data_IF_094604365406
#
_entry.id   IF_094604365406
#
_cell.length_a   1.000
_cell.length_b   1.000
_cell.length_c   1.000
_cell.angle_alpha   90.00
_cell.angle_beta   90.00
_cell.angle_gamma   90.00
#
_symmetry.space_group_name_H-M   'P 1'
#
loop_
_entity.id
_entity.type
_entity.pdbx_description
1 polymer ?
#
# COMPACT_ATOMS: atom_id res chain seq x y z
N UNK A 1 12.97 18.14 2.52
CA UNK A 1 12.72 17.94 4.19
C UNK A 1 12.25 16.31 4.43
N UNK A 2 11.36 16.53 3.86
CA UNK A 2 10.46 14.72 4.23
C UNK A 2 11.17 13.84 3.96
N UNK A 3 12.75 13.74 3.25
CA UNK A 3 13.14 12.30 2.88
C UNK A 3 14.45 12.05 3.93
N UNK A 4 14.52 12.83 4.62
CA UNK A 4 15.81 12.87 5.88
C UNK A 4 15.41 12.01 7.07
N UNK A 5 13.71 12.07 7.41
CA UNK A 5 13.50 11.40 8.53
C UNK A 5 13.36 9.88 8.15
N UNK A 6 12.88 9.83 7.06
CA UNK A 6 13.14 8.12 6.82
C UNK A 6 14.10 7.31 6.10
N UNK A 7 15.24 8.35 6.07
CA UNK A 7 16.81 7.83 5.49
C UNK A 7 17.32 7.73 6.54
N UNK A 8 17.52 9.06 7.17
CA UNK A 8 18.84 8.83 8.29
C UNK A 8 18.26 8.84 9.60
N UNK A 9 17.05 8.33 10.18
CA UNK A 9 16.37 8.52 11.27
C UNK A 9 15.91 7.06 11.80
N UNK A 10 15.94 5.86 11.38
CA UNK A 10 15.29 4.66 11.69
C UNK A 10 15.91 3.67 12.78
N UNK A 11 17.16 4.97 13.55
CA UNK A 11 17.64 3.98 14.87
C UNK A 11 17.39 4.93 15.70
N UNK A 12 16.78 5.52 16.15
CA UNK A 12 16.22 6.22 17.45
C UNK A 12 15.65 5.73 18.62
N UNK A 13 15.14 4.26 18.74
CA UNK A 13 14.57 3.65 19.78
C UNK A 13 13.20 4.72 20.24
N UNK A 14 11.94 4.02 20.79
CA UNK A 14 11.64 5.03 21.76
C UNK A 14 11.70 5.83 23.15
N UNK A 15 11.68 7.06 23.05
CA UNK A 15 11.77 8.06 23.98
C UNK A 15 10.79 9.19 23.91
N UNK A 16 10.63 9.47 25.06
CA UNK A 16 9.53 10.75 25.12
C UNK A 16 9.52 11.81 24.76
N UNK A 17 11.05 12.49 24.01
CA UNK A 17 11.51 13.63 23.22
C UNK A 17 11.25 13.18 21.88
N UNK A 18 11.29 11.70 20.99
CA UNK A 18 10.29 11.53 19.61
C UNK A 18 9.00 11.61 19.35
N UNK A 19 8.77 11.08 20.54
CA UNK A 19 7.31 10.97 20.95
C UNK A 19 6.08 12.89 20.69
N UNK A 20 7.08 13.59 21.37
CA UNK A 20 6.91 14.82 21.36
C UNK A 20 7.04 15.34 20.17
N UNK A 21 8.38 15.27 19.27
CA UNK A 21 8.55 15.54 18.17
C UNK A 21 7.65 15.13 17.27
N UNK A 22 7.24 13.89 16.95
CA UNK A 22 6.19 13.35 15.96
C UNK A 22 4.88 13.99 16.34
N UNK A 23 4.37 14.50 17.41
CA UNK A 23 3.22 15.18 17.39
C UNK A 23 3.34 16.78 17.36
N UNK A 24 5.08 17.42 17.59
CA UNK A 24 5.05 18.35 17.44
C UNK A 24 4.81 18.68 15.35
N UNK A 25 5.53 17.60 14.71
CA UNK A 25 5.30 17.50 13.28
C UNK A 25 4.05 17.55 12.69
N UNK A 26 2.78 16.96 13.58
CA UNK A 26 1.63 16.74 13.23
C UNK A 26 0.94 18.02 13.29
N UNK A 27 1.08 18.85 14.43
CA UNK A 27 0.61 19.94 15.12
C UNK A 27 0.74 21.58 14.05
N UNK A 28 2.20 21.13 13.46
CA UNK A 28 2.75 21.93 12.78
C UNK A 28 1.99 22.80 11.62
N UNK A 29 1.74 24.01 11.67
CA UNK A 29 0.77 24.93 10.68
C UNK A 29 -0.47 24.42 10.58
N UNK A 30 -1.04 23.71 11.58
CA UNK A 30 -2.44 23.64 11.64
C UNK A 30 -3.12 24.79 12.90
N UNK A 31 -2.86 25.48 12.87
CA UNK A 31 -2.65 27.02 13.66
C UNK A 31 -4.44 26.96 14.62
N UNK A 32 -4.91 27.40 14.58
CA UNK A 32 -6.52 27.14 15.72
C UNK A 32 -7.15 25.99 15.02
N UNK A 33 -7.17 25.32 14.52
CA UNK A 33 -7.71 23.87 13.82
C UNK A 33 -6.89 22.30 14.77
N UNK A 34 -5.62 23.20 15.24
CA UNK A 34 -4.99 22.01 16.33
C UNK A 34 -4.94 22.43 18.25
N UNK A 35 -6.07 21.77 18.57
CA UNK A 35 -6.65 21.90 19.85
C UNK A 35 -5.41 21.64 21.19
N UNK A 36 -4.13 21.69 20.79
CA UNK A 36 -3.16 21.61 21.67
C UNK A 36 -2.16 22.41 21.55
N UNK A 37 -0.87 22.39 22.02
CA UNK A 37 0.53 23.00 22.50
C UNK A 37 1.21 21.94 21.50
N UNK A 38 1.81 22.06 19.81
CA UNK A 38 2.27 20.96 19.47
C UNK A 38 3.59 20.75 20.16
N UNK A 39 3.55 19.49 20.92
CA UNK A 39 4.92 18.79 21.43
C UNK A 39 5.02 19.20 22.91
N UNK A 40 4.03 19.36 23.55
CA UNK A 40 3.86 19.43 24.83
C UNK A 40 2.57 18.23 25.33
N UNK A 41 2.84 17.86 26.37
CA UNK A 41 1.56 16.81 26.93
C UNK A 41 0.88 17.65 27.47
N UNK A 42 -0.52 17.46 27.93
CA UNK A 42 -1.56 18.05 28.02
C UNK A 42 -1.37 18.19 29.75
N UNK A 43 -2.00 19.72 30.11
CA UNK A 43 -2.05 19.27 31.43
C UNK A 43 -3.22 19.40 32.20
N UNK A 44 -4.06 18.65 31.54
CA UNK A 44 -5.30 19.01 32.20
C UNK A 44 -6.20 17.24 31.81
N UNK A 45 -7.27 16.96 32.64
CA UNK A 45 -7.65 15.60 32.37
C UNK A 45 -9.04 15.49 31.28
N UNK A 46 -8.54 14.32 30.08
CA UNK A 46 -9.12 14.11 28.69
C UNK A 46 -10.22 13.37 29.16
N UNK A 47 -11.24 12.97 28.21
CA UNK A 47 -12.16 11.95 28.06
C UNK A 47 -12.29 11.57 26.44
N UNK A 48 -11.89 10.64 26.40
CA UNK A 48 -11.77 10.20 24.64
C UNK A 48 -13.16 8.90 24.74
N UNK A 49 -13.96 10.33 23.23
CA UNK A 49 -14.92 9.43 22.62
C UNK A 49 -16.67 9.78 23.53
N UNK A 50 -16.21 10.25 24.66
CA UNK A 50 -16.99 10.49 25.70
C UNK A 50 -17.40 8.96 26.84
N UNK A 51 -16.75 7.81 26.43
CA UNK A 51 -16.82 6.73 26.72
C UNK A 51 -15.51 6.22 27.74
N UNK A 52 -14.03 6.84 27.46
CA UNK A 52 -13.09 6.07 28.54
C UNK A 52 -12.02 7.45 28.57
N UNK A 53 -11.63 7.43 30.14
CA UNK A 53 -11.38 8.41 30.84
C UNK A 53 -9.79 7.87 30.90
N UNK A 54 -8.90 9.06 29.87
CA UNK A 54 -7.67 8.80 30.05
C UNK A 54 -7.04 9.18 31.31
N UNK A 55 -5.59 8.40 31.53
CA UNK A 55 -5.08 8.70 32.83
C UNK A 55 -4.95 10.39 33.44
N UNK A 56 -4.67 10.57 34.18
CA UNK A 56 -4.53 12.02 35.20
C UNK A 56 -3.48 12.36 34.47
N UNK A 57 -3.35 13.77 33.90
CA UNK A 57 -2.69 14.81 33.08
C UNK A 57 -1.20 14.32 33.99
N UNK A 58 -1.29 14.60 35.28
CA UNK A 58 0.17 14.68 36.16
C UNK A 58 0.81 13.24 35.77
N UNK A 59 0.04 12.16 35.43
CA UNK A 59 0.94 10.78 35.14
C UNK A 59 1.31 10.11 33.90
N UNK A 60 1.48 11.63 33.39
CA UNK A 60 1.18 11.53 31.31
C UNK A 60 3.13 10.56 31.29
N UNK A 61 3.64 12.15 31.97
CA UNK A 61 5.22 11.87 31.62
C UNK A 61 5.91 11.06 32.30
N UNK A 62 5.55 10.75 33.33
CA UNK A 62 5.87 9.05 34.04
C UNK A 62 5.48 7.90 33.21
N UNK A 63 4.02 7.75 32.61
CA UNK A 63 3.69 6.50 31.76
C UNK A 63 4.23 6.90 30.61
N UNK A 64 4.50 7.64 29.75
CA UNK A 64 5.47 7.41 28.81
C UNK A 64 6.96 7.55 28.84
N UNK A 65 7.16 7.77 30.02
CA UNK A 65 8.75 7.09 30.49
C UNK A 65 8.90 5.44 30.34
N UNK A 66 7.98 5.26 31.38
CA UNK A 66 7.97 3.95 31.84
C UNK A 66 7.88 2.91 30.35
N UNK A 67 6.33 3.58 29.71
CA UNK A 67 6.49 2.99 28.21
C UNK A 67 7.41 2.74 27.36
N UNK A 68 8.17 3.99 27.31
CA UNK A 68 9.02 4.01 26.62
C UNK A 68 10.41 2.51 27.59
N UNK A 69 11.02 2.70 28.53
CA UNK A 69 11.71 1.69 28.86
C UNK A 69 10.67 0.24 29.02
N UNK A 70 9.84 -0.12 28.75
CA UNK A 70 9.29 -1.17 28.85
C UNK A 70 9.16 -1.84 27.65
N UNK A 71 8.88 -0.76 26.59
CA UNK A 71 8.93 -1.15 25.05
C UNK A 71 10.33 -1.41 24.76
N UNK A 72 11.47 -1.15 25.57
CA UNK A 72 12.67 -1.18 25.17
C UNK A 72 13.21 -2.38 24.91
N UNK A 73 12.59 -3.19 26.77
CA UNK A 73 12.79 -4.06 27.05
C UNK A 73 12.53 -5.09 26.60
N UNK A 74 10.64 -5.35 26.46
CA UNK A 74 10.38 -6.02 25.95
C UNK A 74 10.61 -7.09 24.50
N UNK A 75 10.90 -5.53 23.54
CA UNK A 75 10.93 -6.21 21.99
C UNK A 75 12.44 -5.98 22.07
N UNK A 76 13.43 -6.26 23.01
CA UNK A 76 14.83 -7.21 23.06
C UNK A 76 15.88 -6.15 21.88
N UNK A 77 15.98 -4.95 21.48
CA UNK A 77 16.36 -4.31 21.03
C UNK A 77 17.78 -4.59 20.70
N UNK A 78 18.12 -4.20 21.99
CA UNK A 78 19.61 -4.00 21.98
C UNK A 78 19.84 -5.68 21.88
N UNK A 79 19.65 -6.76 22.01
CA UNK A 79 20.05 -8.34 21.15
C UNK A 79 19.19 -8.53 20.28
N UNK A 80 18.74 -7.67 19.25
CA UNK A 80 18.43 -7.99 18.33
C UNK A 80 16.74 -8.58 18.31
N UNK A 81 15.55 -8.18 17.19
CA UNK A 81 14.34 -8.34 17.14
C UNK A 81 14.17 -9.26 16.32
N UNK A 82 13.17 -10.17 15.93
CA UNK A 82 12.99 -10.51 14.60
C UNK A 82 11.65 -9.38 14.01
N UNK A 83 11.34 -9.75 12.67
CA UNK A 83 10.70 -8.71 11.81
C UNK A 83 9.29 -9.18 12.85
N UNK A 84 8.79 -9.93 13.17
CA UNK A 84 7.42 -10.77 13.50
C UNK A 84 7.07 -9.68 14.67
N UNK A 85 8.53 -9.59 16.05
CA UNK A 85 8.16 -9.29 16.95
C UNK A 85 8.32 -7.33 16.74
N UNK A 86 9.14 -7.03 15.75
CA UNK A 86 8.97 -5.63 15.59
C UNK A 86 7.60 -5.25 14.72
N UNK A 87 6.55 -6.09 13.85
CA UNK A 87 5.30 -5.59 13.87
C UNK A 87 4.47 -5.98 14.86
N UNK A 88 4.69 -6.64 15.94
CA UNK A 88 3.59 -6.24 17.06
C UNK A 88 4.18 -5.08 18.03
N UNK A 89 5.66 -5.12 18.28
CA UNK A 89 6.07 -3.90 19.05
C UNK A 89 4.72 -2.04 18.51
N UNK A 90 5.16 -2.09 16.78
CA UNK A 90 4.34 -1.37 16.31
C UNK A 90 2.75 -0.94 16.42
N UNK A 91 1.89 -2.16 16.64
CA UNK A 91 1.14 -2.38 16.99
C UNK A 91 0.59 -2.08 18.18
N UNK A 92 1.81 -2.70 19.20
CA UNK A 92 1.24 -2.16 20.39
C UNK A 92 1.83 -0.89 21.26
N UNK A 93 2.75 -0.46 20.44
CA UNK A 93 3.22 1.30 20.41
C UNK A 93 1.79 2.20 20.36
N UNK A 94 1.21 1.71 19.11
CA UNK A 94 0.00 2.42 18.92
C UNK A 94 -1.14 2.36 20.07
N UNK A 95 -1.41 1.02 20.43
CA UNK A 95 -2.48 1.26 21.47
C UNK A 95 -2.00 1.88 22.66
N UNK A 96 -0.85 1.91 23.31
CA UNK A 96 -0.13 2.27 24.17
C UNK A 96 -0.38 3.96 24.18
N UNK A 97 -0.03 4.76 23.05
CA UNK A 97 -0.17 6.20 22.97
C UNK A 97 -1.35 5.97 23.07
N UNK A 98 -2.61 5.73 22.45
CA UNK A 98 -4.47 5.83 22.04
C UNK A 98 -4.84 5.74 23.91
N UNK A 99 -4.34 4.25 25.02
CA UNK A 99 -4.45 4.63 25.74
C UNK A 99 -4.14 5.92 26.80
N UNK A 100 -2.50 5.71 26.78
CA UNK A 100 -2.00 7.27 27.57
C UNK A 100 -2.71 8.29 27.42
N UNK A 101 -3.01 8.51 25.77
CA UNK A 101 -3.31 9.63 25.46
C UNK A 101 -2.84 11.25 26.36
N UNK A 102 -1.82 11.25 25.69
CA UNK A 102 -0.59 12.05 26.45
C UNK A 102 -0.73 13.48 26.02
N UNK A 103 -1.23 14.06 24.71
CA UNK A 103 -1.76 15.14 24.21
C UNK A 103 -3.00 15.61 24.55
N UNK A 104 -3.19 17.44 24.30
CA UNK A 104 -4.52 17.53 24.26
C UNK A 104 -5.58 17.36 22.82
N UNK A 105 -4.72 16.86 22.09
CA UNK A 105 -5.50 16.64 20.41
C UNK A 105 -4.42 16.05 19.67
N UNK A 106 -4.46 15.38 18.80
CA UNK A 106 -3.79 14.92 17.85
C UNK A 106 -3.08 13.76 18.16
N UNK A 107 -3.60 12.46 18.88
CA UNK A 107 -3.20 11.47 19.53
C UNK A 107 -3.13 10.22 18.99
N UNK A 108 -4.79 10.52 18.27
CA UNK A 108 -4.73 9.38 17.03
C UNK A 108 -3.36 9.33 15.72
N UNK A 109 -3.40 10.42 15.44
CA UNK A 109 -2.18 11.00 14.17
C UNK A 109 -1.02 10.48 14.69
N UNK A 110 -0.42 10.74 16.04
CA UNK A 110 0.94 10.42 16.79
C UNK A 110 0.71 9.15 16.99
N UNK A 111 -0.47 8.22 17.34
CA UNK A 111 -0.16 6.86 16.90
C UNK A 111 -0.02 6.15 16.06
N UNK A 112 -0.47 6.59 15.35
CA UNK A 112 -0.27 6.24 13.69
C UNK A 112 1.09 6.41 12.93
N UNK A 113 1.64 7.63 13.78
CA UNK A 113 2.84 8.45 12.96
C UNK A 113 3.77 6.97 13.69
N UNK A 114 4.10 7.02 14.78
CA UNK A 114 4.54 6.16 15.55
C UNK A 114 4.79 4.62 14.91
N UNK A 115 3.38 3.92 14.92
CA UNK A 115 3.34 2.50 14.43
C UNK A 115 4.08 3.10 12.81
N UNK A 116 3.77 3.87 11.93
CA UNK A 116 4.08 3.87 10.88
C UNK A 116 6.11 3.82 10.88
N UNK A 117 6.61 4.60 11.79
CA UNK A 117 8.03 4.58 11.86
C UNK A 117 8.36 3.25 12.48
N UNK A 118 7.82 2.72 13.37
CA UNK A 118 8.64 0.96 14.00
C UNK A 118 8.50 0.43 13.00
N UNK A 119 7.56 0.76 11.96
CA UNK A 119 6.97 -0.56 10.78
C UNK A 119 8.50 -0.54 9.75
N UNK A 120 8.44 1.20 9.61
CA UNK A 120 9.68 1.46 8.85
C UNK A 120 11.10 0.81 9.04
N UNK A 121 11.57 0.79 10.30
CA UNK A 121 12.48 0.70 11.00
C UNK A 121 12.88 -1.21 11.21
N UNK A 122 11.55 -1.76 10.83
CA UNK A 122 11.78 -2.86 11.04
C UNK A 122 11.98 -3.74 9.48
N UNK A 123 11.94 -2.38 8.68
CA UNK A 123 12.38 -3.03 6.97
C UNK A 123 10.94 -2.98 6.34
N UNK A 124 10.01 -2.77 6.77
CA UNK A 124 8.90 -2.51 5.70
C UNK A 124 8.77 -1.55 5.03
N UNK A 125 8.75 -1.27 3.92
CA UNK A 125 8.75 -0.68 2.69
C UNK A 125 7.91 0.21 2.92
N UNK A 126 7.86 1.80 2.63
CA UNK A 126 6.94 2.71 2.88
C UNK A 126 5.97 2.98 2.89
N UNK A 127 5.58 2.34 1.26
CA UNK A 127 4.30 1.89 0.89
C UNK A 127 3.32 1.22 1.79
N UNK A 128 4.03 -0.34 2.32
CA UNK A 128 3.35 -0.94 2.38
C UNK A 128 3.32 -0.58 4.68
N UNK A 129 4.25 0.72 4.71
CA UNK A 129 3.68 0.87 6.31
C UNK A 129 2.60 1.79 6.61
N UNK A 130 1.97 2.30 5.29
CA UNK A 130 1.00 2.90 5.61
C UNK A 130 -0.35 2.14 5.56
N UNK A 131 -0.53 0.59 5.25
CA UNK A 131 -1.64 0.07 5.16
C UNK A 131 -2.18 0.06 6.51
N UNK A 132 -1.01 -0.23 7.86
CA UNK A 132 -2.27 -0.24 9.10
C UNK A 132 -3.59 1.01 9.31
N UNK A 133 -2.47 2.09 9.04
CA UNK A 133 -3.10 3.65 9.21
C UNK A 133 -4.38 3.79 7.85
N UNK A 134 -4.81 3.06 7.00
CA UNK A 134 -5.82 3.40 6.09
C UNK A 134 -6.55 2.06 6.44
N UNK A 135 -6.40 0.64 6.95
CA UNK A 135 -6.99 0.03 7.10
C UNK A 135 -7.83 0.12 8.82
N UNK A 136 -7.63 1.22 9.81
CA UNK A 136 -8.20 1.74 10.46
C UNK A 136 -9.08 2.65 10.30
N UNK A 137 -8.13 3.25 9.32
CA UNK A 137 -9.81 4.72 8.90
C UNK A 137 -10.76 3.45 8.01
N UNK A 138 -10.72 2.75 7.03
CA UNK A 138 -11.40 2.25 6.17
C UNK A 138 -12.81 1.03 7.21
N UNK A 139 -12.13 0.70 8.37
CA UNK A 139 -12.98 -0.32 9.32
C UNK A 139 -12.92 0.88 10.55
N UNK A 140 -13.10 2.21 10.29
CA UNK A 140 -13.37 3.02 12.05
C UNK A 140 -13.76 2.63 13.07
N UNK A 141 -15.27 1.97 12.41
CA UNK A 141 -16.16 1.31 13.83
C UNK A 141 -15.68 0.31 14.40
N UNK A 142 -14.74 -0.84 14.04
CA UNK A 142 -14.50 -1.55 14.32
C UNK A 142 -12.85 -1.62 14.80
N UNK A 143 -12.46 -0.61 14.59
CA UNK A 143 -10.88 -0.01 15.30
C UNK A 143 -11.45 0.77 16.79
N UNK A 144 -11.79 1.37 16.37
CA UNK A 144 -12.72 1.71 18.37
C UNK A 144 -13.49 1.18 18.94
N UNK A 145 -14.21 0.00 18.15
CA UNK A 145 -14.37 -0.96 19.34
C UNK A 145 -13.40 -1.59 20.07
N UNK A 146 -12.55 -2.50 19.11
CA UNK A 146 -11.21 -2.90 19.31
C UNK A 146 -10.38 -2.67 20.19
N UNK A 147 -10.14 -1.10 20.11
CA UNK A 147 -9.52 0.02 21.18
C UNK A 147 -10.13 -0.07 22.17
N UNK A 148 -11.47 0.06 22.55
CA UNK A 148 -12.37 0.04 23.38
C UNK A 148 -12.66 -0.92 24.73
N UNK A 149 -12.63 -2.76 23.79
CA UNK A 149 -12.48 -3.78 24.19
C UNK A 149 -10.92 -3.73 24.94
N UNK A 150 -10.19 -3.28 24.61
CA UNK A 150 -8.63 -3.57 24.95
C UNK A 150 -8.31 -3.13 25.80
N UNK A 151 -9.08 -2.16 26.02
CA UNK A 151 -9.05 -0.93 27.35
C UNK A 151 -9.86 -1.84 28.36
N UNK A 152 -10.74 -2.32 28.81
CA UNK A 152 -11.28 -3.43 29.41
C UNK A 152 -10.65 -4.53 29.65
N UNK A 153 -10.94 -4.98 31.04
CA UNK A 153 -10.36 -5.99 31.76
C UNK A 153 -8.51 -5.67 31.74
N UNK A 154 -7.77 -6.83 31.76
CA UNK A 154 -6.78 -7.01 31.96
C UNK A 154 -6.27 -6.67 31.24
N UNK A 155 -6.20 -5.86 30.35
CA UNK A 155 -4.94 -5.21 29.03
C UNK A 155 -4.95 -6.19 28.06
N UNK A 156 -5.40 -7.25 28.05
CA UNK A 156 -5.52 -8.61 26.95
C UNK A 156 -5.21 -7.36 25.34
N UNK A 157 -4.32 -7.67 25.09
CA UNK A 157 -4.15 -7.18 23.46
C UNK A 157 -4.06 -7.65 22.36
N UNK A 158 -5.14 -9.34 22.68
CA UNK A 158 -4.54 -10.67 21.54
C UNK A 158 -6.18 -10.21 20.68
N UNK A 159 -6.66 -9.33 20.79
CA UNK A 159 -7.99 -9.65 19.93
C UNK A 159 -7.78 -8.01 18.68
N UNK A 160 -6.96 -6.64 19.28
CA UNK A 160 -6.70 -5.82 19.03
C UNK A 160 -5.26 -5.90 17.50
N UNK A 161 -4.65 -7.25 18.33
CA UNK A 161 -3.17 -7.44 17.95
C UNK A 161 -3.46 -8.54 16.43
N UNK A 162 -4.64 -9.70 16.66
CA UNK A 162 -5.34 -10.15 15.61
C UNK A 162 -5.78 -9.12 14.41
N UNK A 163 -6.54 -7.88 14.92
CA UNK A 163 -7.38 -7.64 13.99
C UNK A 163 -6.44 -6.94 13.06
N UNK A 164 -5.68 -5.84 13.43
CA UNK A 164 -4.42 -5.66 13.20
C UNK A 164 -3.58 -5.95 11.85
N UNK A 165 -2.79 -7.23 12.89
CA UNK A 165 -2.16 -8.43 12.01
C UNK A 165 -2.82 -9.16 10.70
N UNK A 166 -4.83 -9.07 10.72
CA UNK A 166 -4.88 -9.26 9.59
C UNK A 166 -5.32 -8.44 8.60
N UNK A 167 -5.95 -7.05 9.12
CA UNK A 167 -5.47 -5.81 8.18
C UNK A 167 -4.28 -5.67 7.50
N UNK A 168 -3.40 -5.70 8.07
CA UNK A 168 -1.83 -5.66 7.22
C UNK A 168 -1.55 -7.04 7.26
N UNK A 169 -1.97 -8.34 6.67
CA UNK A 169 -1.92 -9.20 5.92
C UNK A 169 -2.65 -9.11 4.72
N UNK A 170 -3.89 -8.71 4.63
CA UNK A 170 -4.67 -8.10 3.86
C UNK A 170 -4.59 -7.13 2.71
N UNK A 171 -3.73 -5.90 3.44
CA UNK A 171 -3.37 -4.94 2.67
C UNK A 171 -2.05 -5.12 2.13
N UNK A 172 -1.19 -5.96 2.21
CA UNK A 172 0.38 -6.56 1.47
C UNK A 172 -0.03 -7.27 0.60
N UNK A 173 -1.45 -8.08 0.60
CA UNK A 173 -1.71 -9.07 -0.62
C UNK A 173 -2.10 -7.99 -1.48
N UNK A 174 -2.59 -7.27 -1.17
CA UNK A 174 -3.31 -6.21 -2.19
C UNK A 174 -2.34 -5.45 -3.06
N UNK A 175 -1.41 -4.58 -2.14
CA UNK A 175 -0.04 -4.09 -2.56
C UNK A 175 0.86 -4.85 -3.55
N UNK A 176 1.08 -6.16 -3.41
CA UNK A 176 1.38 -7.05 -3.76
C UNK A 176 1.14 -7.67 -4.94
N UNK A 177 -0.21 -7.57 -5.27
CA UNK A 177 -1.42 -7.83 -6.69
C UNK A 177 -1.01 -6.62 -7.50
N UNK A 178 -1.23 -5.44 -6.82
CA UNK A 178 -1.21 -4.26 -7.34
C UNK A 178 0.22 -4.21 -7.90
N UNK A 179 1.04 -4.31 -7.59
CA UNK A 179 2.48 -4.32 -8.03
C UNK A 179 3.01 -5.36 -9.23
N UNK A 180 2.74 -6.62 -8.55
CA UNK A 180 2.90 -7.79 -10.17
C UNK A 180 1.65 -7.20 -11.12
N UNK A 181 0.63 -6.53 -11.14
CA UNK A 181 0.04 -6.66 -12.24
C UNK A 181 0.71 -5.58 -13.03
N UNK A 182 1.35 -4.45 -12.57
CA UNK A 182 2.07 -3.21 -12.69
C UNK A 182 3.26 -3.71 -13.64
N UNK A 183 3.97 -4.37 -13.06
CA UNK A 183 5.04 -5.02 -13.27
C UNK A 183 4.99 -5.84 -14.60
N UNK A 184 3.69 -6.82 -14.63
CA UNK A 184 3.58 -7.25 -16.07
C UNK A 184 2.73 -6.38 -16.88
N UNK A 185 2.30 -5.36 -16.96
CA UNK A 185 1.64 -4.45 -17.78
C UNK A 185 2.74 -3.47 -18.26
N UNK A 186 4.09 -3.25 -17.61
CA UNK A 186 5.40 -2.62 -18.19
C UNK A 186 6.10 -3.98 -18.88
N UNK A 187 5.93 -4.72 -18.45
CA UNK A 187 7.20 -5.50 -19.08
C UNK A 187 6.13 -6.17 -20.71
N UNK A 188 4.92 -6.20 -20.51
CA UNK A 188 3.81 -6.11 -21.70
C UNK A 188 3.89 -5.05 -22.72
N UNK A 189 4.13 -3.96 -22.53
CA UNK A 189 3.73 -2.75 -23.02
C UNK A 189 5.41 -2.73 -23.76
N UNK A 190 6.90 -3.39 -22.67
CA UNK A 190 7.79 -2.99 -23.62
C UNK A 190 8.34 -3.98 -24.75
N UNK A 191 7.58 -5.10 -24.36
CA UNK A 191 7.86 -6.40 -25.37
C UNK A 191 7.33 -5.68 -26.37
N UNK A 192 5.88 -5.43 -26.45
CA UNK A 192 4.88 -4.99 -27.65
C UNK A 192 6.17 -3.83 -28.80
N UNK A 193 6.57 -3.15 -27.88
CA UNK A 193 7.32 -1.84 -28.21
C UNK A 193 8.46 -2.51 -29.19
N UNK A 194 8.99 -3.22 -28.46
CA UNK A 194 10.40 -4.09 -28.89
C UNK A 194 9.98 -4.88 -30.44
N UNK A 195 9.01 -6.37 -30.47
CA UNK A 195 8.19 -6.47 -31.65
C UNK A 195 7.81 -5.79 -32.76
N UNK A 196 7.48 -4.42 -32.66
CA UNK A 196 7.28 -3.20 -33.56
C UNK A 196 8.37 -2.41 -34.32
N UNK A 197 9.37 -2.46 -33.21
CA UNK A 197 10.82 -1.89 -33.75
C UNK A 197 11.52 -2.89 -34.02
N UNK A 198 11.72 -4.32 -34.18
CA UNK A 198 12.67 -5.29 -34.55
C UNK A 198 11.90 -6.39 -36.08
N UNK A 199 10.59 -5.94 -35.75
CA UNK A 199 9.57 -6.96 -36.85
C UNK A 199 10.11 -6.28 -38.46
N UNK A 200 9.79 -7.45 -39.22
CA UNK A 200 9.73 -7.38 -40.27
C UNK A 200 8.53 -6.22 -41.21
N UNK A 201 7.76 -5.84 -40.41
CA UNK A 201 6.56 -5.22 -41.06
C UNK A 201 6.94 -3.62 -40.49
N UNK A 202 8.30 -2.83 -40.00
CA UNK A 202 8.86 -2.01 -39.76
C UNK A 202 8.99 -1.05 -40.95
N UNK A 203 8.68 -1.75 -41.90
CA UNK A 203 8.33 -0.79 -43.61
C UNK A 203 7.46 -0.66 -44.02
N UNK A 204 6.13 -0.90 -42.93
CA UNK A 204 4.29 -0.43 -43.70
C UNK A 204 4.67 0.48 -43.35
N UNK A 205 3.62 1.53 -43.67
CA UNK A 205 2.92 2.98 -43.57
C UNK A 205 2.51 3.00 -42.02
N UNK A 206 3.53 4.16 -41.84
CA UNK A 206 3.74 4.83 -40.21
C UNK A 206 2.02 4.63 -39.50
N UNK A 207 1.18 5.38 -40.22
CA UNK A 207 0.13 5.19 -39.72
C UNK A 207 -0.82 4.17 -39.54
N UNK A 208 -0.48 2.66 -40.46
CA UNK A 208 -0.97 1.08 -39.91
C UNK A 208 0.08 0.99 -38.42
N UNK A 209 0.96 1.02 -38.36
CA UNK A 209 1.94 0.66 -37.36
C UNK A 209 1.44 1.45 -36.10
N UNK A 210 0.81 2.47 -35.97
CA UNK A 210 0.81 3.00 -35.57
C UNK A 210 -0.52 2.59 -34.92
N UNK A 211 -1.69 2.43 -35.81
CA UNK A 211 -2.99 1.64 -35.17
C UNK A 211 -3.41 0.45 -34.51
N UNK A 212 -1.84 -0.21 -35.46
CA UNK A 212 -2.17 -1.62 -34.68
C UNK A 212 -1.50 -1.55 -33.48
N UNK A 213 -0.41 -0.38 -33.07
CA UNK A 213 -0.06 -0.59 -31.81
C UNK A 213 -0.94 0.31 -30.95
N UNK A 214 -1.50 1.01 -31.44
CA UNK A 214 -2.89 1.12 -30.64
C UNK A 214 -3.64 0.14 -29.49
N UNK A 215 -4.05 -0.60 -31.15
CA UNK A 215 -4.99 -1.68 -31.07
C UNK A 215 -4.45 -2.67 -29.85
N UNK A 216 -3.06 -2.94 -29.93
CA UNK A 216 -2.59 -4.53 -28.80
C UNK A 216 -2.21 -3.61 -27.43
N UNK A 217 -1.73 -2.33 -27.36
CA UNK A 217 -1.45 -1.89 -25.99
C UNK A 217 -2.97 -1.03 -25.16
N UNK A 218 -4.55 -1.51 -26.18
CA UNK A 218 -5.80 -0.87 -25.69
C UNK A 218 -6.13 -2.47 -25.17
N UNK A 219 -5.93 -3.48 -25.68
CA UNK A 219 -6.26 -5.02 -25.02
C UNK A 219 -5.46 -4.93 -24.01
N UNK A 220 -6.68 -5.27 -22.79
CA UNK A 220 -6.10 -5.58 -21.26
C UNK A 220 -6.05 -7.03 -21.50
N UNK A 221 -4.58 -7.15 -20.32
CA UNK A 221 -3.91 -8.84 -20.29
C UNK A 221 -4.97 -9.46 -19.50
N UNK A 222 -4.84 -11.03 -20.78
CA UNK A 222 -5.72 -12.23 -20.06
C UNK A 222 -7.19 -11.65 -20.14
N UNK A 223 -7.77 -10.83 -20.75
CA UNK A 223 -9.51 -10.63 -21.43
C UNK A 223 -9.57 -10.73 -22.76
N UNK A 224 -10.16 -11.83 -23.30
CA UNK A 224 -11.04 -12.44 -24.16
C UNK A 224 -11.78 -11.46 -24.74
N UNK A 225 -11.60 -11.05 -26.55
CA UNK A 225 -12.60 -10.23 -27.10
C UNK A 225 -12.77 -11.14 -28.19
N UNK A 226 -14.43 -10.43 -28.36
CA UNK A 226 -14.67 -10.40 -30.28
C UNK A 226 -14.55 -9.54 -30.66
N UNK A 227 -13.98 -10.02 -32.03
CA UNK A 227 -13.39 -8.73 -33.19
C UNK A 227 -14.07 -8.14 -33.06
N UNK A 228 -15.72 -7.82 -32.91
CA UNK A 228 -15.91 -6.81 -32.93
C UNK A 228 -16.03 -5.73 -31.75
N UNK A 229 -15.89 -6.15 -30.85
CA UNK A 229 -15.45 -4.93 -30.30
C UNK A 229 -14.23 -5.42 -29.70
N UNK A 230 -13.11 -5.12 -30.11
CA UNK A 230 -12.08 -4.74 -30.43
C UNK A 230 -11.75 -3.51 -30.62
N UNK A 231 -12.53 -2.86 -31.65
CA UNK A 231 -12.49 -1.31 -31.91
C UNK A 231 -13.33 -0.41 -31.18
N UNK A 232 -13.79 -1.32 -30.12
CA UNK A 232 -15.25 -0.26 -29.23
C UNK A 232 -14.67 0.00 -27.73
N UNK A 233 -13.23 -0.90 -27.10
CA UNK A 233 -12.71 -0.79 -26.39
C UNK A 233 -12.34 0.58 -25.77
N UNK A 234 -11.81 1.60 -26.45
CA UNK A 234 -11.83 2.66 -25.99
C UNK A 234 -12.15 3.97 -27.25
N UNK A 235 -12.52 5.21 -26.97
CA UNK A 235 -12.71 6.35 -28.13
C UNK A 235 -11.42 6.68 -28.60
N UNK A 236 -10.27 6.39 -28.29
CA UNK A 236 -9.67 6.45 -29.10
C UNK A 236 -9.60 4.93 -30.49
N UNK A 237 -10.02 3.86 -30.07
CA UNK A 237 -10.15 3.00 -31.32
C UNK A 237 -11.08 3.12 -31.92
N UNK A 238 -12.19 3.57 -31.56
CA UNK A 238 -13.63 3.88 -32.09
C UNK A 238 -13.02 4.76 -33.89
N UNK A 239 -12.26 5.85 -33.22
CA UNK A 239 -11.76 7.24 -34.16
C UNK A 239 -10.95 5.95 -34.99
N UNK A 240 -9.49 5.66 -34.61
CA UNK A 240 -9.04 5.30 -35.97
C UNK A 240 -9.60 3.93 -36.81
N UNK A 241 -10.50 3.74 -36.58
CA UNK A 241 -11.20 2.19 -37.09
C UNK A 241 -12.74 3.03 -37.55
N UNK A 242 -12.84 4.36 -37.42
CA UNK A 242 -14.56 5.05 -38.07
C UNK A 242 -14.01 5.22 -39.72
N UNK A 243 -15.41 4.80 -40.20
CA UNK A 243 -15.14 4.82 -42.15
C UNK A 243 -14.25 3.69 -42.31
N UNK A 244 -13.59 2.59 -41.87
CA UNK A 244 -12.99 1.61 -42.13
C UNK A 244 -13.43 0.00 -42.29
N UNK A 245 -13.45 -0.44 -42.80
CA UNK A 245 -14.18 -1.97 -43.34
C UNK A 245 -13.97 -2.75 -41.95
N UNK A 246 -14.41 -3.92 -41.94
CA UNK A 246 -14.24 -5.07 -41.01
C UNK A 246 -13.22 -5.64 -41.23
N UNK A 247 -13.26 -5.08 -42.76
CA UNK A 247 -11.58 -6.41 -43.33
C UNK A 247 -10.27 -5.71 -43.08
N UNK A 248 -10.55 -4.10 -42.64
CA UNK A 248 -9.56 -3.64 -41.91
C UNK A 248 -8.97 -3.88 -40.86
N UNK A 249 -9.66 -3.94 -39.83
CA UNK A 249 -9.79 -4.36 -38.48
C UNK A 249 -9.22 -6.15 -38.70
N UNK A 250 -9.52 -6.65 -39.35
CA UNK A 250 -9.32 -8.24 -39.29
C UNK A 250 -7.91 -8.48 -40.20
N UNK A 251 -7.45 -7.56 -40.55
CA UNK A 251 -6.00 -7.50 -41.40
C UNK A 251 -5.08 -7.09 -40.68
N UNK A 252 -5.60 -6.10 -39.60
CA UNK A 252 -4.84 -5.52 -38.46
C UNK A 252 -4.57 -6.39 -37.53
N UNK A 253 -5.37 -7.28 -36.75
CA UNK A 253 -5.52 -8.47 -35.84
C UNK A 253 -4.98 -9.82 -36.70
N UNK A 254 -5.23 -9.73 -37.65
CA UNK A 254 -4.19 -10.79 -37.96
C UNK A 254 -2.42 -10.81 -38.41
N UNK A 255 -2.51 -8.96 -38.87
CA UNK A 255 -0.80 -9.22 -38.31
C UNK A 255 -0.38 -9.27 -37.08
N UNK A 256 -1.17 -8.71 -36.08
CA UNK A 256 -0.84 -8.88 -34.33
C UNK A 256 -0.55 -10.67 -34.48
N UNK A 257 -1.82 -11.37 -34.69
CA UNK A 257 -1.06 -12.63 -34.75
C UNK A 257 -0.22 -13.46 -35.32
N UNK A 258 0.36 -12.72 -36.58
CA UNK A 258 1.78 -13.25 -37.05
C UNK A 258 2.54 -12.91 -36.17
N UNK A 259 2.72 -11.61 -35.89
CA UNK A 259 3.22 -11.35 -34.44
C UNK A 259 3.43 -11.42 -33.46
N UNK A 260 2.55 -12.92 -33.17
CA UNK A 260 2.87 -13.60 -32.23
C UNK A 260 2.38 -12.49 -30.92
N UNK A 261 1.76 -11.33 -31.02
CA UNK A 261 1.14 -10.54 -29.78
C UNK A 261 -0.64 -10.53 -29.59
N UNK A 262 -0.72 -11.74 -30.56
CA UNK A 262 -2.62 -12.05 -29.93
C UNK A 262 -2.66 -13.39 -30.43
N UNK A 263 -3.30 -13.91 -29.29
CA UNK A 263 -3.53 -15.41 -29.51
C UNK A 263 -5.11 -15.65 -29.96
N UNK A 264 -5.56 -15.90 -31.38
CA UNK A 264 -6.61 -16.69 -31.85
C UNK A 264 -7.37 -17.66 -30.95
N UNK A 265 -8.26 -17.75 -30.06
CA UNK A 265 -9.06 -18.88 -28.84
C UNK A 265 -9.75 -19.51 -30.21
N UNK A 266 -10.70 -18.41 -31.09
CA UNK A 266 -11.80 -19.34 -31.46
C UNK A 266 -11.90 -18.89 -32.76
N UNK A 267 -12.64 -18.79 -33.73
CA UNK A 267 -13.12 -17.82 -35.07
C UNK A 267 -12.72 -16.64 -35.24
N UNK A 268 -13.74 -16.03 -33.71
CA UNK A 268 -14.10 -14.44 -33.53
C UNK A 268 -13.06 -14.05 -32.23
N UNK A 269 -12.79 -15.04 -31.57
CA UNK A 269 -12.32 -14.56 -30.16
C UNK A 269 -10.93 -14.49 -30.19
N UNK A 270 -10.15 -13.31 -29.25
CA UNK A 270 -8.78 -13.28 -29.67
C UNK A 270 -8.34 -12.60 -27.96
N UNK A 271 -6.97 -13.02 -27.63
CA UNK A 271 -6.41 -12.34 -26.25
C UNK A 271 -5.56 -11.92 -26.34
N UNK A 272 -4.68 -11.27 -26.01
CA UNK A 272 -3.31 -10.75 -25.80
C UNK A 272 -2.35 -12.21 -25.58
N UNK A 273 -1.01 -12.08 -26.06
CA UNK A 273 -0.19 -13.23 -25.93
C UNK A 273 0.56 -13.12 -24.49
N UNK A 274 0.44 -12.56 -23.36
CA UNK A 274 0.70 -11.85 -22.48
C UNK A 274 1.95 -13.30 -21.63
N UNK A 275 1.12 -15.21 -22.46
CA UNK A 275 1.71 -15.96 -22.09
C UNK A 275 3.82 -15.92 -22.02
N UNK A 276 3.82 -15.53 -23.41
CA UNK A 276 5.01 -15.18 -23.59
C UNK A 276 5.98 -14.80 -22.35
N UNK A 277 5.84 -14.12 -21.63
CA UNK A 277 5.83 -13.07 -20.47
C UNK A 277 6.45 -13.85 -19.19
N UNK A 278 5.69 -15.03 -19.37
CA UNK A 278 5.20 -15.89 -18.33
C UNK A 278 6.84 -17.11 -18.49
N UNK A 279 7.56 -16.84 -19.67
CA UNK A 279 8.53 -17.52 -19.45
C UNK A 279 10.14 -17.18 -19.42
N UNK A 280 9.75 -15.89 -19.35
CA UNK A 280 10.81 -14.51 -19.25
C UNK A 280 11.19 -13.82 -17.66
N UNK A 281 9.87 -14.38 -16.88
CA UNK A 281 10.48 -13.18 -15.40
C UNK A 281 10.22 -14.85 -14.57
N UNK A 282 11.12 -14.31 -13.43
CA UNK A 282 11.31 -15.18 -12.65
C UNK A 282 10.32 -16.10 -11.88
N UNK A 283 10.05 -17.09 -11.92
CA UNK A 283 8.84 -17.77 -11.62
C UNK A 283 7.64 -17.41 -10.46
N UNK A 284 6.77 -17.61 -10.83
CA UNK A 284 5.54 -17.39 -9.59
C UNK A 284 6.55 -18.29 -8.74
N UNK A 285 6.86 -17.39 -7.40
CA UNK A 285 7.30 -18.46 -5.99
C UNK A 285 5.61 -19.38 -5.61
N UNK A 286 5.58 -20.27 -6.11
CA UNK A 286 4.38 -21.40 -5.35
C UNK A 286 5.25 -21.18 -4.01
N UNK A 287 4.84 -21.19 -3.25
CA UNK A 287 4.75 -20.95 -1.75
C UNK A 287 5.91 -21.73 -1.39
N UNK A 288 6.89 -21.20 -0.78
CA UNK A 288 7.92 -22.18 -0.13
C UNK A 288 7.26 -22.21 1.27
N UNK A 289 7.27 -23.18 2.09
CA UNK A 289 6.78 -23.50 3.15
C UNK A 289 8.03 -22.27 3.92
N UNK A 290 7.94 -21.63 4.57
CA UNK A 290 8.92 -20.90 5.20
C UNK A 290 8.72 -21.58 6.82
N UNK A 291 9.53 -22.40 7.22
CA UNK A 291 9.62 -23.25 8.69
C UNK A 291 10.12 -21.86 9.37
#
# INVERSE_FOLDING_TARGET
>A
MHTKIVIECNTELLNPTLIKNFHRMIGKDLGVNFSATPGEFRKHNVTVGNVYRAPDSQEIESLIKLFCEWSKNEFHYEKGQTFSTAIIQAIVSHVYIAWIHPFGDGNGRTARLLEFYLLLRAGVPDIAAHILSNFYNSTRNEYYRQLAESSKGNGDLTNFINYALQGFKDGLQEVFNLVNQNQIEIAWKNYVNEVFRTSIHSGKADTVNKRRLSLILSMEIGIEYEIDRISEINDSLRVQYFGKSKRTLQRDIEALVEMKLILKKDSEIYKTNSEILTGTLPGSVKGRDII
#
